data_IF_338898410320
#
_entry.id   IF_338898410320
#
_cell.length_a   1.000
_cell.length_b   1.000
_cell.length_c   1.000
_cell.angle_alpha   90.00
_cell.angle_beta   90.00
_cell.angle_gamma   90.00
#
_symmetry.space_group_name_H-M   'P 1'
#
loop_
_entity.id
_entity.type
_entity.pdbx_description
1 polymer ?
#
# COMPACT_ATOMS: atom_id res chain seq x y z
N UNK A 1 -0.94 -12.18 4.28
CA UNK A 1 -1.90 -12.11 5.03
C UNK A 1 -2.97 -12.76 4.85
N UNK A 2 -3.65 -13.62 5.46
CA UNK A 2 -4.86 -14.73 5.10
C UNK A 2 -5.88 -14.23 5.44
N UNK A 3 -7.01 -13.29 4.89
CA UNK A 3 -7.98 -12.99 5.49
C UNK A 3 -9.18 -13.61 6.28
N UNK A 4 -9.44 -13.31 7.28
CA UNK A 4 -9.69 -14.37 8.49
C UNK A 4 -11.51 -14.32 8.24
N UNK A 5 -12.02 -14.47 7.13
CA UNK A 5 -13.84 -14.13 6.46
C UNK A 5 -13.37 -14.21 5.29
N UNK A 6 -14.25 -14.95 4.44
CA UNK A 6 -14.95 -14.90 3.05
C UNK A 6 -14.97 -13.68 2.68
N UNK A 7 -14.27 -12.93 1.21
CA UNK A 7 -14.81 -11.90 0.55
C UNK A 7 -15.84 -12.39 -0.54
N UNK A 8 -16.53 -11.78 -1.12
CA UNK A 8 -17.30 -11.97 -1.91
C UNK A 8 -17.74 -13.76 -2.01
N UNK A 9 -17.42 -14.72 -0.85
CA UNK A 9 -17.49 -16.14 -0.88
C UNK A 9 -16.38 -16.77 -1.26
N UNK A 10 -15.45 -16.13 -1.57
CA UNK A 10 -13.74 -16.80 -1.39
C UNK A 10 -13.15 -16.29 -0.44
N UNK A 11 -12.21 -17.44 -0.56
CA UNK A 11 -11.24 -17.09 0.84
C UNK A 11 -9.83 -16.77 0.00
N UNK A 12 -9.52 -15.43 1.17
CA UNK A 12 -8.57 -14.54 0.39
C UNK A 12 -7.19 -14.78 1.14
N UNK A 13 -6.17 -14.50 0.41
CA UNK A 13 -5.40 -13.81 1.10
C UNK A 13 -4.61 -12.51 0.05
N UNK A 14 -3.94 -11.73 0.82
CA UNK A 14 -3.23 -10.79 0.52
C UNK A 14 -2.02 -10.69 0.71
N UNK A 15 -0.87 -10.16 -0.18
CA UNK A 15 0.34 -10.20 -0.15
C UNK A 15 0.98 -9.22 -0.91
N UNK A 16 2.12 -8.25 -0.24
CA UNK A 16 2.53 -7.15 -1.06
C UNK A 16 4.33 -7.61 -1.30
N UNK A 17 4.43 -7.04 -2.59
CA UNK A 17 5.65 -6.96 -2.65
C UNK A 17 6.76 -5.71 -1.99
N UNK A 18 7.43 -6.08 -1.63
CA UNK A 18 8.19 -4.85 -1.29
C UNK A 18 9.32 -4.08 -2.71
N UNK A 19 8.90 -2.78 -2.75
CA UNK A 19 9.96 -2.10 -3.81
C UNK A 19 11.69 -2.23 -2.88
N UNK A 20 12.17 -2.63 -3.71
CA UNK A 20 13.63 -2.89 -3.09
C UNK A 20 14.47 -2.18 -3.22
N UNK A 21 14.45 -1.58 -4.45
CA UNK A 21 15.83 -0.58 -5.16
C UNK A 21 15.35 1.02 -4.74
N UNK A 22 16.56 1.55 -3.71
CA UNK A 22 16.58 2.82 -3.82
C UNK A 22 16.65 3.60 -5.70
N UNK A 23 16.12 4.00 -6.11
CA UNK A 23 15.99 5.17 -7.12
C UNK A 23 17.17 6.52 -7.26
N UNK A 24 18.13 6.36 -7.70
CA UNK A 24 19.04 7.37 -8.33
C UNK A 24 18.23 7.26 -9.33
N UNK A 25 19.01 9.02 -9.82
CA UNK A 25 17.94 9.83 -10.88
C UNK A 25 18.24 8.56 -12.12
N UNK A 26 19.47 7.75 -12.58
CA UNK A 26 19.69 6.98 -13.87
C UNK A 26 18.51 5.58 -13.71
N UNK A 27 18.53 5.25 -12.44
CA UNK A 27 17.85 3.83 -12.38
C UNK A 27 16.19 4.65 -12.28
N UNK A 28 15.57 5.41 -12.06
CA UNK A 28 14.20 6.20 -12.33
C UNK A 28 13.92 6.15 -13.73
N UNK A 29 15.07 6.83 -14.51
CA UNK A 29 14.87 6.49 -16.26
C UNK A 29 14.84 5.35 -16.70
N UNK A 30 15.93 4.32 -16.32
CA UNK A 30 15.45 3.05 -16.71
C UNK A 30 14.21 2.36 -16.76
N UNK A 31 13.82 2.63 -15.44
CA UNK A 31 12.02 1.78 -15.07
C UNK A 31 11.07 2.93 -15.48
N UNK A 32 11.30 3.89 -16.16
CA UNK A 32 10.55 4.76 -16.66
C UNK A 32 9.00 3.75 -17.12
N UNK A 33 7.81 3.72 -16.98
CA UNK A 33 6.66 2.90 -17.64
C UNK A 33 7.20 1.68 -16.82
N UNK A 34 7.79 1.13 -16.55
CA UNK A 34 7.82 -0.22 -15.50
C UNK A 34 6.42 -0.26 -14.27
N UNK A 35 6.24 -1.25 -13.96
CA UNK A 35 5.53 -1.70 -12.79
C UNK A 35 6.35 -1.11 -11.05
N UNK A 36 5.86 -0.71 -10.36
CA UNK A 36 6.82 -0.74 -9.53
C UNK A 36 6.02 -2.01 -8.50
N UNK A 37 6.64 -2.24 -7.16
CA UNK A 37 5.56 -3.18 -6.37
C UNK A 37 4.33 -2.65 -5.72
N UNK A 38 3.36 -4.08 -5.32
CA UNK A 38 2.21 -3.82 -5.42
C UNK A 38 1.32 -4.78 -4.26
N UNK A 39 0.21 -4.41 -4.02
CA UNK A 39 -0.68 -5.37 -3.09
C UNK A 39 -1.40 -6.67 -4.78
N UNK A 40 -1.52 -7.74 -4.15
CA UNK A 40 -1.51 -8.63 -4.83
C UNK A 40 -3.26 -9.10 -4.42
N UNK A 41 -3.74 -9.84 -4.94
CA UNK A 41 -4.61 -10.55 -4.13
C UNK A 41 -5.00 -12.02 -4.96
N UNK A 42 -5.57 -13.31 -3.86
CA UNK A 42 -5.13 -14.63 -4.35
C UNK A 42 -6.63 -14.97 -3.64
N UNK A 43 -6.94 -15.87 -4.35
CA UNK A 43 -7.80 -17.16 -3.77
C UNK A 43 -7.20 -18.07 -3.19
N UNK A 44 -7.11 -18.38 -2.28
CA UNK A 44 -6.73 -19.40 -1.56
C UNK A 44 -7.91 -20.63 -0.85
N UNK A 45 -8.89 -20.97 -1.52
CA UNK A 45 -9.87 -21.74 -1.27
C UNK A 45 -9.21 -23.19 -1.36
N UNK A 46 -8.68 -23.11 -2.39
CA UNK A 46 -7.95 -24.53 -2.31
C UNK A 46 -6.47 -24.14 -2.32
N UNK A 47 -5.77 -24.58 -1.10
CA UNK A 47 -4.48 -24.29 -1.32
C UNK A 47 -3.48 -25.51 -2.00
N UNK A 48 -3.84 -26.46 -2.49
CA UNK A 48 -3.07 -26.95 -3.48
C UNK A 48 -3.19 -26.14 -5.06
N UNK A 49 -3.76 -25.20 -5.23
CA UNK A 49 -4.60 -24.71 -6.17
C UNK A 49 -4.53 -22.75 -5.98
N UNK A 50 -3.95 -22.32 -5.74
CA UNK A 50 -3.69 -20.83 -5.26
C UNK A 50 -3.79 -19.77 -6.56
N UNK A 51 -4.62 -19.05 -6.46
CA UNK A 51 -5.19 -18.47 -7.81
C UNK A 51 -4.57 -16.63 -7.74
N UNK A 52 -4.00 -16.36 -8.56
CA UNK A 52 -3.80 -14.93 -8.24
C UNK A 52 -5.20 -13.98 -9.08
N UNK A 53 -5.56 -13.37 -8.63
CA UNK A 53 -7.13 -12.83 -8.86
C UNK A 53 -7.04 -11.00 -9.61
N UNK A 54 -6.39 -10.38 -8.44
CA UNK A 54 -6.04 -9.48 -9.17
C UNK A 54 -4.74 -8.52 -8.61
N UNK A 55 -4.55 -7.51 -8.66
CA UNK A 55 -3.37 -6.84 -8.24
C UNK A 55 -3.60 -5.29 -7.85
N UNK A 56 -3.72 -4.10 -7.25
CA UNK A 56 -3.53 -2.97 -6.68
C UNK A 56 -2.21 -1.94 -6.89
N UNK A 57 -2.23 -0.91 -7.97
CA UNK A 57 -0.88 -0.60 -7.91
C UNK A 57 -1.20 0.76 -7.59
N UNK A 58 -0.33 1.95 -7.69
CA UNK A 58 -0.48 3.38 -7.83
C UNK A 58 0.72 3.55 -8.73
N UNK A 59 -0.47 4.31 -9.44
CA UNK A 59 0.85 5.42 -10.51
C UNK A 59 1.22 6.62 -10.01
N UNK A 60 2.66 6.24 -10.58
CA UNK A 60 3.56 7.69 -10.05
C UNK A 60 2.70 9.40 -10.50
N UNK A 61 1.99 9.25 -11.05
CA UNK A 61 1.32 10.49 -10.97
C UNK A 61 0.15 10.93 -9.98
N UNK A 62 -0.16 9.64 -8.96
CA UNK A 62 -0.96 10.09 -7.72
C UNK A 62 0.28 10.62 -6.80
N UNK A 63 1.76 10.80 -6.73
CA UNK A 63 2.42 11.52 -5.69
C UNK A 63 3.87 12.15 -6.37
N UNK A 64 3.24 13.60 -6.09
CA UNK A 64 4.42 14.85 -6.43
C UNK A 64 6.09 14.49 -6.15
N UNK A 65 6.22 12.98 -5.44
CA UNK A 65 7.73 12.81 -4.45
C UNK A 65 7.90 11.41 -5.59
N UNK A 66 6.92 10.55 -6.19
CA UNK A 66 6.99 9.64 -7.01
C UNK A 66 8.60 9.32 -7.56
N UNK A 67 9.05 10.35 -7.93
CA UNK A 67 10.34 10.28 -8.58
C UNK A 67 11.75 11.18 -8.01
N UNK A 68 11.04 11.48 -6.69
CA UNK A 68 11.88 11.95 -6.04
C UNK A 68 13.25 10.86 -5.52
N UNK A 69 14.72 11.42 -5.87
CA UNK A 69 15.82 10.42 -5.57
C UNK A 69 16.66 11.65 -4.71
N UNK A 70 17.33 10.82 -3.79
CA UNK A 70 17.15 8.84 -3.71
C UNK A 70 16.12 9.07 -3.37
N UNK A 71 15.33 7.37 -3.13
CA UNK A 71 13.92 7.40 -2.26
C UNK A 71 13.73 6.29 -3.08
N UNK A 72 12.30 5.53 -2.93
CA UNK A 72 11.83 4.35 -3.14
C UNK A 72 10.33 5.03 -3.75
N UNK A 73 9.47 4.36 -4.27
CA UNK A 73 8.36 4.83 -4.93
C UNK A 73 7.40 3.20 -5.09
N UNK A 74 6.63 2.84 -4.82
CA UNK A 74 5.92 1.23 -4.71
C UNK A 74 5.54 0.56 -3.37
N UNK A 75 5.02 -0.33 -2.94
CA UNK A 75 4.18 -0.70 -1.78
C UNK A 75 5.77 -1.52 -1.24
N UNK A 76 5.37 -1.09 0.43
CA UNK A 76 6.27 -1.78 0.99
C UNK A 76 5.49 -2.30 1.95
N UNK A 77 4.48 -2.45 3.46
CA UNK A 77 3.89 -2.77 4.22
C UNK A 77 2.36 -2.62 4.01
N UNK A 78 1.39 -3.41 5.02
CA UNK A 78 -0.12 -3.32 5.49
C UNK A 78 0.00 -3.38 6.56
N UNK A 79 -0.95 -2.68 7.16
CA UNK A 79 -1.63 -3.48 8.50
C UNK A 79 -2.11 -4.76 8.53
N UNK A 80 -1.50 -5.75 9.56
CA UNK A 80 -1.75 -7.09 9.45
C UNK A 80 -2.71 -7.87 10.26
N UNK A 81 -3.94 -6.46 10.14
CA UNK A 81 -5.01 -7.87 11.10
C UNK A 81 -6.27 -6.75 10.10
N UNK A 82 -7.32 -7.33 9.55
CA UNK A 82 -8.66 -7.35 9.11
C UNK A 82 -9.46 -7.80 10.09
N UNK A 83 -9.98 -6.64 10.36
CA UNK A 83 -11.31 -7.22 11.09
C UNK A 83 -12.24 -7.58 10.92
N UNK A 84 -13.44 -6.68 11.00
CA UNK A 84 -14.75 -6.74 9.95
C UNK A 84 -15.22 -6.14 8.55
N UNK A 85 -14.21 -5.43 8.28
CA UNK A 85 -14.04 -4.86 6.85
C UNK A 85 -13.44 -5.16 6.01
N UNK A 86 -13.55 -4.53 4.97
CA UNK A 86 -13.26 -4.87 3.42
C UNK A 86 -11.74 -3.65 3.29
N UNK A 87 -11.22 -3.06 4.41
CA UNK A 87 -10.15 -2.11 4.70
C UNK A 87 -8.36 -2.73 4.48
N UNK A 88 -8.23 -2.30 3.29
CA UNK A 88 -6.15 -2.80 3.35
C UNK A 88 -5.60 -1.29 3.53
N UNK A 89 -5.02 -1.24 4.43
CA UNK A 89 -4.03 -0.20 4.92
C UNK A 89 -2.79 -0.39 4.51
N UNK A 90 -2.40 -0.10 3.22
CA UNK A 90 -1.08 -0.43 2.50
C UNK A 90 0.04 1.28 2.69
N UNK A 91 1.17 0.88 3.01
CA UNK A 91 2.21 1.86 2.83
C UNK A 91 2.97 1.54 1.37
N UNK A 92 3.12 2.79 0.73
CA UNK A 92 3.92 3.02 -0.27
C UNK A 92 5.17 3.85 -0.78
N UNK A 93 6.11 3.66 -0.06
CA UNK A 93 7.15 4.88 -0.09
C UNK A 93 6.91 5.93 0.06
N UNK A 94 7.34 6.58 -1.27
CA UNK A 94 6.75 8.31 -1.65
C UNK A 94 5.87 8.28 -2.15
N UNK A 95 4.73 7.45 -2.02
CA UNK A 95 3.49 7.27 -2.34
C UNK A 95 2.80 7.47 -1.25
N UNK A 96 3.46 7.31 -0.25
CA UNK A 96 2.66 7.62 1.86
C UNK A 96 1.84 6.38 1.60
N UNK A 97 0.10 6.71 2.71
CA UNK A 97 -0.44 5.51 2.66
C UNK A 97 -1.52 5.16 1.86
N UNK A 98 -1.86 4.38 1.49
CA UNK A 98 -2.97 3.72 0.74
C UNK A 98 -4.00 2.92 1.61
N UNK A 99 -5.45 3.49 1.15
CA UNK A 99 -6.29 2.52 1.90
C UNK A 99 -7.01 2.22 0.81
N UNK A 100 -7.05 0.76 0.19
CA UNK A 100 -7.65 0.21 -0.58
C UNK A 100 -8.85 -0.96 -0.30
N UNK A 101 -10.19 -0.94 -0.74
CA UNK A 101 -11.48 -1.46 -0.62
C UNK A 101 -11.03 -2.87 -1.54
N UNK A 102 -11.01 -3.89 -0.63
CA UNK A 102 -11.03 -5.75 -1.54
C UNK A 102 -12.56 -6.17 -1.41
N UNK A 103 -13.52 -5.26 -1.27
CA UNK A 103 -14.97 -5.59 -1.43
C UNK A 103 -15.31 -6.63 -2.78
N UNK A 104 -14.60 -5.73 -3.53
CA UNK A 104 -14.65 -6.82 -4.95
C UNK A 104 -12.80 -7.39 -5.20
N UNK A 105 -12.58 -8.61 -4.74
CA UNK A 105 -11.65 -9.34 -4.96
C UNK A 105 -11.06 -9.05 -6.53
N UNK A 106 -11.76 -8.89 -6.75
CA UNK A 106 -11.30 -8.88 -8.55
C UNK A 106 -10.80 -7.37 -9.06
N UNK A 107 -11.35 -6.67 -8.79
CA UNK A 107 -11.05 -4.69 -8.67
C UNK A 107 -11.32 -4.01 -7.37
N UNK A 108 -9.85 -4.00 -6.95
CA UNK A 108 -9.63 -3.33 -5.59
C UNK A 108 -9.71 -2.20 -5.79
N UNK A 109 -10.20 -1.28 -5.03
CA UNK A 109 -10.37 0.45 -5.13
C UNK A 109 -9.73 1.04 -3.97
N UNK A 110 -9.21 1.77 -4.13
CA UNK A 110 -8.59 3.26 -3.45
C UNK A 110 -9.71 3.86 -3.15
N UNK A 111 -9.84 3.74 -1.75
CA UNK A 111 -11.10 4.75 -1.50
C UNK A 111 -10.34 5.84 -0.37
N UNK A 112 -8.87 6.11 -0.03
CA UNK A 112 -8.64 7.15 0.58
C UNK A 112 -6.91 6.85 0.33
N UNK A 113 -5.64 8.53 1.06
CA UNK A 113 -4.79 7.95 1.15
C UNK A 113 -4.35 9.52 1.71
N UNK A 114 -3.16 9.64 1.99
CA UNK A 114 -2.16 10.16 2.43
C UNK A 114 -0.83 10.17 2.80
N UNK A 115 -0.36 11.51 1.88
CA UNK A 115 1.26 11.34 1.94
C UNK A 115 1.71 12.27 2.64
N UNK A 116 2.76 12.38 3.70
CA UNK A 116 3.47 12.85 4.58
C UNK A 116 4.03 13.69 3.70
N UNK A 117 4.32 14.84 4.34
CA UNK A 117 5.56 15.99 4.14
C UNK A 117 6.85 15.60 4.20
N UNK A 118 7.96 15.59 3.13
CA UNK A 118 9.11 15.11 4.09
C UNK A 118 9.48 16.28 4.47
N UNK A 119 10.96 15.23 5.23
CA UNK A 119 11.66 15.85 6.49
C UNK A 119 12.06 16.96 5.39
N UNK A 120 12.65 18.23 6.57
CA UNK A 120 13.77 18.86 6.05
C UNK A 120 15.27 18.31 5.50
N UNK A 121 15.57 18.66 3.96
CA UNK A 121 16.51 18.30 3.21
C UNK A 121 16.45 16.81 2.75
N UNK A 122 15.23 16.31 2.61
CA UNK A 122 14.87 14.89 2.34
C UNK A 122 14.24 14.95 0.74
N UNK A 123 14.47 14.25 -0.29
CA UNK A 123 13.81 14.30 -1.53
C UNK A 123 12.52 14.48 -1.35
N UNK A 124 11.99 13.35 -0.45
CA UNK A 124 10.42 12.91 -0.67
C UNK A 124 10.07 12.03 0.93
N UNK A 125 8.93 11.93 0.95
CA UNK A 125 8.63 10.87 2.02
C UNK A 125 9.16 9.58 1.83
N UNK A 126 9.39 8.65 2.72
CA UNK A 126 9.78 7.15 2.41
C UNK A 126 8.86 6.35 3.82
N UNK A 127 7.83 6.44 3.61
CA UNK A 127 6.58 5.68 4.69
C UNK A 127 6.61 4.51 4.61
N UNK A 128 6.64 3.62 5.33
CA UNK A 128 7.06 2.53 5.60
C UNK A 128 6.56 1.45 5.95
N UNK A 129 5.63 1.53 7.45
CA UNK A 129 4.53 1.07 7.95
C UNK A 129 3.21 1.84 8.45
N UNK A 130 2.82 0.80 9.13
CA UNK A 130 1.30 1.29 9.32
C UNK A 130 0.72 0.38 10.68
N UNK A 131 0.44 0.85 11.27
CA UNK A 131 -0.92 0.27 12.39
C UNK A 131 -2.21 0.56 12.54
N UNK A 132 -3.04 -0.17 12.85
CA UNK A 132 -5.01 0.59 13.13
C UNK A 132 -5.04 0.06 13.45
N UNK A 133 -5.65 0.81 15.08
CA UNK A 133 -6.18 0.35 16.28
C UNK A 133 -8.06 0.08 16.23
N UNK A 134 -8.30 -0.32 17.10
CA UNK A 134 -9.48 -1.31 17.56
C UNK A 134 -10.25 0.28 17.17
N UNK A 135 -9.73 1.45 17.12
CA UNK A 135 -10.73 2.88 17.12
C UNK A 135 -11.07 3.24 15.82
N UNK A 136 -9.94 2.74 14.91
CA UNK A 136 -9.48 3.08 13.89
C UNK A 136 -8.73 4.43 13.49
N UNK A 137 -8.16 4.76 14.67
CA UNK A 137 -6.56 5.84 14.29
C UNK A 137 -5.96 4.82 13.72
N UNK A 138 -5.22 5.52 12.43
CA UNK A 138 -4.21 4.89 11.91
C UNK A 138 -3.19 5.37 12.35
N UNK A 139 -1.71 4.59 12.60
CA UNK A 139 -0.62 5.01 12.92
C UNK A 139 0.67 4.69 12.02
N UNK A 140 1.07 6.00 11.06
CA UNK A 140 1.47 5.86 9.76
C UNK A 140 3.24 6.03 10.20
N UNK A 141 4.26 5.25 9.93
CA UNK A 141 5.33 5.32 10.15
C UNK A 141 6.18 5.66 8.75
N UNK A 142 6.85 6.71 9.13
CA UNK A 142 7.46 7.21 7.92
C UNK A 142 9.11 7.39 8.31
N UNK A 143 10.40 7.14 7.24
CA UNK A 143 11.75 6.82 7.73
C UNK A 143 12.07 8.21 8.03
N UNK A 144 11.51 9.66 7.57
CA UNK A 144 11.80 10.80 7.58
C UNK A 144 10.88 11.64 8.56
N UNK A 145 9.64 11.86 8.19
CA UNK A 145 9.00 12.96 9.37
C UNK A 145 8.17 12.02 10.50
N UNK A 146 8.59 10.66 10.45
CA UNK A 146 8.43 10.05 11.42
C UNK A 146 7.25 9.64 11.65
N UNK A 147 6.11 9.72 12.76
CA UNK A 147 4.94 8.98 13.05
C UNK A 147 3.80 10.31 12.89
N UNK A 148 2.64 9.97 12.26
CA UNK A 148 1.48 10.77 11.86
C UNK A 148 0.42 9.82 12.49
N UNK A 149 -0.35 10.32 13.26
CA UNK A 149 -1.24 9.73 13.13
C UNK A 149 -2.97 10.21 12.32
N UNK A 150 -3.98 9.68 12.06
CA UNK A 150 -4.66 9.97 11.51
C UNK A 150 -6.11 9.01 11.55
N UNK A 151 -7.07 9.70 11.10
CA UNK A 151 -8.32 8.75 11.01
C UNK A 151 -8.90 9.16 9.54
N UNK A 152 -9.43 7.39 9.09
CA UNK A 152 -9.91 7.83 8.20
C UNK A 152 -11.33 8.03 7.86
N UNK A 153 -12.18 8.92 7.24
CA UNK A 153 -13.56 9.30 7.18
C UNK A 153 -13.96 8.81 5.92
N UNK A 154 -14.86 7.06 5.56
CA UNK A 154 -14.84 7.00 4.30
C UNK A 154 -16.07 7.39 3.78
N UNK A 155 -15.86 8.23 2.59
CA UNK A 155 -16.70 8.92 1.92
C UNK A 155 -18.31 8.60 1.80
N UNK A 156 -19.41 9.48 1.94
CA UNK A 156 -20.83 8.81 1.91
C UNK A 156 -21.44 8.81 0.65
#
# INVERSE_FOLDING_TARGET
MGVPFPIAGRQIALAIDEEDHAHDGAEMERRRGRPHACLWVFDVGDPAHIQPLSMFEVSELESPWSRAAPGRFGAHQFHERMDDDTLVYCTWFAGGLRIVDVADPLAPQEVGHYIPEPAPGQAGPQTNDVDVDKRGVIYLVDRGPGLNILEFKRPK
#
